data_IF_075252586020
#
_entry.id   IF_075252586020
#
_cell.length_a   1.000
_cell.length_b   1.000
_cell.length_c   1.000
_cell.angle_alpha   90.00
_cell.angle_beta   90.00
_cell.angle_gamma   90.00
#
_symmetry.space_group_name_H-M   'P 1'
#
loop_
_entity.id
_entity.type
_entity.pdbx_description
1 polymer ?
#
# COMPACT_ATOMS: atom_id res chain seq x y z
N UNK A 1 24.68 -17.53 -74.67
CA UNK A 1 25.76 -18.14 -73.44
C UNK A 1 26.08 -17.19 -72.54
N UNK A 2 26.31 -17.79 -71.49
CA UNK A 2 26.94 -16.99 -69.70
C UNK A 2 25.34 -16.59 -69.34
N UNK A 3 25.21 -17.29 -67.75
CA UNK A 3 24.91 -17.20 -66.64
C UNK A 3 25.41 -16.30 -65.62
N UNK A 4 25.04 -15.59 -65.27
CA UNK A 4 25.35 -15.47 -63.71
C UNK A 4 24.67 -14.80 -62.81
N UNK A 5 23.86 -15.37 -61.50
CA UNK A 5 23.00 -15.40 -60.53
C UNK A 5 23.32 -14.67 -59.74
N UNK A 6 22.96 -13.70 -59.38
CA UNK A 6 23.53 -13.23 -57.84
C UNK A 6 22.14 -12.77 -57.12
N UNK A 7 22.18 -13.91 -56.40
CA UNK A 7 21.06 -13.89 -54.59
C UNK A 7 21.74 -12.80 -53.94
N UNK A 8 20.55 -11.64 -53.83
CA UNK A 8 20.27 -11.03 -52.45
C UNK A 8 19.18 -11.12 -51.67
N UNK A 9 19.91 -12.02 -50.12
CA UNK A 9 19.34 -11.89 -49.01
C UNK A 9 17.59 -11.08 -49.01
N UNK A 10 16.87 -10.94 -48.83
CA UNK A 10 16.14 -10.27 -48.16
C UNK A 10 15.89 -10.34 -46.72
N UNK A 11 16.44 -9.48 -46.09
CA UNK A 11 16.67 -9.45 -44.13
C UNK A 11 15.20 -8.91 -43.84
N UNK A 12 14.22 -9.97 -43.61
CA UNK A 12 13.22 -9.02 -42.80
C UNK A 12 13.54 -9.20 -41.59
N UNK A 13 13.51 -8.05 -40.81
CA UNK A 13 14.01 -6.97 -39.47
C UNK A 13 12.40 -7.67 -39.18
N UNK A 14 11.97 -8.74 -38.26
CA UNK A 14 10.74 -8.80 -37.42
C UNK A 14 11.24 -7.99 -35.77
N UNK A 15 10.32 -6.77 -35.92
CA UNK A 15 10.30 -5.66 -34.70
C UNK A 15 9.37 -6.92 -33.89
N UNK A 16 9.95 -7.20 -32.93
CA UNK A 16 9.39 -7.66 -31.74
C UNK A 16 9.29 -6.33 -30.64
N UNK A 17 7.71 -5.75 -30.90
CA UNK A 17 7.28 -4.93 -29.96
C UNK A 17 7.39 -5.72 -28.41
N UNK A 18 8.35 -5.56 -27.82
CA UNK A 18 8.24 -6.16 -26.38
C UNK A 18 7.37 -5.05 -25.33
N UNK A 19 6.15 -5.73 -25.11
CA UNK A 19 5.33 -5.20 -23.94
C UNK A 19 6.49 -4.63 -22.89
N UNK A 20 7.61 -3.37 -22.76
CA UNK A 20 7.54 -3.46 -21.22
C UNK A 20 7.05 -3.46 -20.65
N UNK A 21 6.03 -3.79 -19.28
CA UNK A 21 5.69 -3.57 -18.21
C UNK A 21 6.75 -2.57 -17.71
N UNK A 22 6.13 -1.75 -16.94
CA UNK A 22 6.91 -1.36 -16.42
C UNK A 22 7.50 -1.92 -15.06
N UNK A 23 8.63 -2.50 -15.09
CA UNK A 23 8.88 -3.67 -13.57
C UNK A 23 9.20 -2.17 -12.60
N UNK A 24 7.92 -2.43 -11.45
CA UNK A 24 8.03 -1.69 -10.10
C UNK A 24 9.20 -1.50 -9.67
N UNK A 25 10.03 -0.51 -9.16
CA UNK A 25 11.40 -0.75 -8.62
C UNK A 25 11.22 -2.01 -7.94
N UNK A 26 11.74 -2.68 -7.31
CA UNK A 26 12.03 -3.95 -5.80
C UNK A 26 12.00 -2.42 -5.03
N UNK A 27 10.99 -2.45 -4.56
CA UNK A 27 11.09 -1.69 -3.24
C UNK A 27 12.31 -1.89 -2.04
N UNK A 28 12.77 -1.30 -1.76
CA UNK A 28 13.31 -1.45 -0.81
C UNK A 28 13.39 -2.13 0.30
N UNK A 29 13.91 -3.67 0.47
CA UNK A 29 13.58 -4.89 1.79
C UNK A 29 14.02 -4.20 2.44
N UNK A 30 12.60 -4.36 3.48
CA UNK A 30 13.02 -3.61 5.09
C UNK A 30 14.44 -4.45 5.39
N UNK A 31 15.58 -4.01 5.66
CA UNK A 31 16.83 -4.74 6.26
C UNK A 31 16.85 -4.75 7.50
N UNK A 32 16.08 -4.69 7.96
CA UNK A 32 16.13 -4.63 9.95
C UNK A 32 15.24 -6.21 10.31
N UNK A 33 15.14 -6.60 11.60
CA UNK A 33 14.80 -7.45 12.21
C UNK A 33 13.61 -7.20 12.78
N UNK A 34 12.55 -7.89 12.31
CA UNK A 34 10.92 -7.78 12.65
C UNK A 34 9.87 -7.77 11.69
N UNK A 35 8.55 -8.29 11.37
CA UNK A 35 7.70 -7.94 10.27
C UNK A 35 6.79 -7.41 11.25
N UNK A 36 5.83 -7.30 10.42
CA UNK A 36 3.92 -6.86 11.19
C UNK A 36 3.68 -8.22 11.71
N UNK A 37 3.88 -9.42 10.95
CA UNK A 37 3.31 -10.45 11.88
C UNK A 37 3.84 -10.73 13.28
N UNK A 38 4.81 -9.56 13.76
CA UNK A 38 5.50 -10.26 15.48
C UNK A 38 4.04 -9.75 16.04
N UNK A 39 4.42 -10.61 17.47
CA UNK A 39 3.75 -10.39 18.71
C UNK A 39 3.86 -8.67 18.90
N UNK A 40 5.06 -8.38 19.22
CA UNK A 40 5.38 -7.30 19.34
C UNK A 40 6.09 -6.03 18.80
N UNK A 41 5.49 -5.72 17.59
CA UNK A 41 5.96 -5.08 16.55
C UNK A 41 7.03 -3.83 17.21
N UNK A 42 8.32 -3.41 16.50
CA UNK A 42 9.00 -2.26 17.01
C UNK A 42 8.58 -1.03 16.47
N UNK A 43 8.16 -0.01 16.68
CA UNK A 43 7.65 0.99 16.44
C UNK A 43 8.21 1.80 15.19
N UNK A 44 9.79 1.38 15.06
CA UNK A 44 9.97 1.72 13.70
C UNK A 44 9.87 1.18 12.62
N UNK A 45 10.08 -0.34 13.28
CA UNK A 45 8.91 -1.40 11.47
C UNK A 45 7.83 -0.62 11.82
N UNK A 46 6.57 -0.26 12.10
CA UNK A 46 5.21 -0.18 12.01
C UNK A 46 5.24 1.37 11.07
N UNK A 47 5.84 2.27 11.41
CA UNK A 47 7.28 3.61 11.18
C UNK A 47 7.00 3.40 9.49
N UNK A 48 8.29 2.47 9.28
CA UNK A 48 8.36 2.53 8.27
C UNK A 48 7.67 2.01 6.92
N UNK A 49 6.87 0.78 7.54
CA UNK A 49 5.33 0.02 6.59
C UNK A 49 4.50 0.82 6.66
N UNK A 50 4.37 1.68 7.57
CA UNK A 50 3.08 2.96 8.13
C UNK A 50 3.90 4.25 6.48
N UNK A 51 4.65 4.53 6.19
CA UNK A 51 5.72 5.28 5.07
C UNK A 51 6.15 5.10 3.63
N UNK A 52 6.01 3.63 3.57
CA UNK A 52 5.81 2.58 2.31
C UNK A 52 5.53 1.65 1.88
N UNK A 53 4.17 1.45 2.91
CA UNK A 53 3.66 0.55 2.08
C UNK A 53 3.51 -0.87 2.91
N UNK A 54 2.37 -1.30 3.25
CA UNK A 54 2.15 -2.89 4.13
C UNK A 54 2.11 -3.65 2.69
N UNK A 55 3.41 -3.87 2.22
CA UNK A 55 3.81 -5.05 1.43
C UNK A 55 4.64 -6.07 1.53
N UNK A 56 4.44 -7.03 0.81
CA UNK A 56 5.48 -8.34 1.10
C UNK A 56 5.17 -9.20 2.38
N UNK A 57 6.08 -10.55 2.31
CA UNK A 57 5.97 -11.10 3.47
C UNK A 57 5.72 -10.98 4.59
N UNK A 58 5.92 -9.70 5.23
CA UNK A 58 5.58 -9.21 6.11
C UNK A 58 4.39 -8.18 6.75
N UNK A 59 3.90 -8.44 5.41
CA UNK A 59 2.29 -7.43 5.94
C UNK A 59 1.39 -8.93 7.02
N UNK A 60 0.39 -8.04 7.18
CA UNK A 60 -0.72 -9.22 7.87
C UNK A 60 -1.74 -10.15 7.08
N UNK A 61 -1.42 -10.08 6.03
CA UNK A 61 -1.68 -11.24 5.58
C UNK A 61 -2.98 -10.40 4.49
N UNK A 62 -3.48 -9.27 4.69
CA UNK A 62 -4.74 -8.35 4.18
C UNK A 62 -4.17 -7.87 2.97
N UNK A 63 -5.24 -7.28 2.15
CA UNK A 63 -4.90 -6.38 0.79
C UNK A 63 -3.91 -5.84 1.54
N UNK A 64 -3.13 -5.08 0.66
CA UNK A 64 -2.33 -3.69 0.56
C UNK A 64 -2.83 -3.01 0.67
N UNK A 65 -3.57 -2.65 -0.40
CA UNK A 65 -4.18 -1.00 0.11
C UNK A 65 -5.35 -0.77 1.11
N UNK A 66 -5.91 -1.85 1.26
CA UNK A 66 -6.61 -1.89 2.43
C UNK A 66 -6.25 -2.35 3.71
N UNK A 67 -4.65 -2.02 3.91
CA UNK A 67 -3.91 -2.45 5.27
C UNK A 67 -3.39 -0.86 5.06
N UNK A 68 -3.24 0.17 3.77
CA UNK A 68 -2.75 0.80 3.75
C UNK A 68 -3.75 1.95 4.50
N UNK A 69 -4.86 1.81 4.05
CA UNK A 69 -6.25 2.47 4.44
C UNK A 69 -6.70 2.58 5.65
N UNK A 70 -6.51 1.27 6.53
CA UNK A 70 -6.42 1.09 7.74
C UNK A 70 -5.57 1.86 8.58
N UNK A 71 -4.63 2.15 7.98
CA UNK A 71 -3.47 2.55 8.85
C UNK A 71 -3.64 3.95 8.74
N UNK A 72 -3.97 4.91 7.95
CA UNK A 72 -4.73 5.95 7.87
C UNK A 72 -5.44 6.72 8.86
N UNK A 73 -6.97 5.67 8.90
CA UNK A 73 -7.94 5.91 10.01
C UNK A 73 -7.12 4.99 11.06
N UNK A 74 -6.51 4.35 11.16
CA UNK A 74 -6.28 4.30 12.78
C UNK A 74 -5.23 4.97 13.23
N UNK A 75 -4.09 6.16 12.44
CA UNK A 75 -4.04 6.83 12.89
C UNK A 75 -4.54 8.50 12.79
N UNK A 76 -5.39 8.41 12.04
CA UNK A 76 -6.51 9.11 12.69
C UNK A 76 -7.40 9.23 14.14
N UNK A 77 -7.50 8.37 14.53
CA UNK A 77 -7.99 7.75 15.34
C UNK A 77 -6.40 8.28 16.93
N UNK A 78 -5.48 7.87 16.26
CA UNK A 78 -4.20 8.10 17.33
C UNK A 78 -4.07 9.35 17.56
N UNK A 79 -4.03 10.33 15.96
CA UNK A 79 -4.18 11.99 16.00
C UNK A 79 -5.27 12.66 16.31
N UNK A 80 -6.60 11.96 16.84
CA UNK A 80 -7.33 12.82 17.42
C UNK A 80 -8.53 13.56 15.91
N UNK A 81 -8.21 13.15 14.95
CA UNK A 81 -8.89 13.22 13.91
C UNK A 81 -10.08 13.13 13.67
N UNK A 82 -10.98 14.16 13.61
CA UNK A 82 -12.55 13.08 13.60
C UNK A 82 -13.08 12.74 11.80
N UNK A 83 -13.26 11.77 11.90
CA UNK A 83 -14.58 11.85 10.89
C UNK A 83 -15.60 10.64 11.34
N UNK A 84 -16.81 10.12 10.22
CA UNK A 84 -17.76 9.02 10.60
C UNK A 84 -17.02 7.77 10.29
N UNK A 85 -16.50 7.60 11.36
CA UNK A 85 -16.44 5.54 11.50
C UNK A 85 -17.29 4.61 11.21
N UNK A 86 -18.32 4.91 11.20
CA UNK A 86 -19.55 4.03 10.97
C UNK A 86 -19.39 4.09 9.20
N UNK A 87 -19.58 5.15 8.64
CA UNK A 87 -20.07 5.74 7.33
C UNK A 87 -18.46 5.00 6.79
N UNK A 88 -17.46 5.30 7.44
CA UNK A 88 -16.29 4.84 6.34
C UNK A 88 -16.03 3.09 6.48
N UNK A 89 -16.37 2.30 7.66
CA UNK A 89 -16.70 1.35 7.70
C UNK A 89 -17.22 0.36 6.42
N UNK A 90 -18.91 0.88 6.18
CA UNK A 90 -19.24 0.06 5.74
C UNK A 90 -19.04 0.74 3.99
N UNK A 91 -18.15 1.61 3.61
CA UNK A 91 -17.34 2.13 2.69
C UNK A 91 -16.40 1.22 2.78
N UNK A 92 -15.87 0.59 3.46
CA UNK A 92 -14.13 -0.41 3.38
C UNK A 92 -15.09 -2.18 3.29
N UNK A 93 -16.24 -2.24 3.96
CA UNK A 93 -17.08 -3.66 3.71
C UNK A 93 -17.33 -3.85 2.39
N UNK A 94 -18.01 -2.68 1.53
CA UNK A 94 -18.50 -2.02 0.30
C UNK A 94 -17.32 -2.55 -0.73
N UNK A 95 -16.48 -2.05 -0.63
CA UNK A 95 -14.95 -2.05 -1.40
C UNK A 95 -14.13 -3.38 -1.10
N UNK A 96 -13.96 -3.37 0.17
CA UNK A 96 -12.53 -4.60 -0.14
C UNK A 96 -13.43 -5.67 0.86
N UNK A 97 -14.48 -6.06 1.05
CA UNK A 97 -15.31 -7.50 1.38
C UNK A 97 -15.19 -7.30 3.46
N UNK A 98 -14.53 -8.33 4.15
CA UNK A 98 -14.93 -8.21 5.09
C UNK A 98 -15.91 -8.29 6.54
N UNK A 99 -15.99 -8.21 7.52
CA UNK A 99 -16.96 -7.98 8.20
C UNK A 99 -16.51 -6.75 9.06
N UNK A 100 -17.29 -5.53 9.37
CA UNK A 100 -17.10 -4.47 10.13
C UNK A 100 -16.39 -4.75 11.17
N UNK A 101 -16.43 -5.75 11.98
CA UNK A 101 -15.63 -6.25 13.06
C UNK A 101 -14.01 -5.74 12.85
N UNK A 102 -13.64 -6.85 11.35
CA UNK A 102 -12.47 -7.16 11.07
C UNK A 102 -11.93 -5.84 10.46
N UNK A 103 -12.51 -4.70 10.32
CA UNK A 103 -12.43 -3.32 9.84
C UNK A 103 -11.83 -2.75 10.93
N UNK A 104 -12.71 -2.63 11.93
CA UNK A 104 -12.77 -2.07 13.38
C UNK A 104 -11.76 -2.69 14.09
N UNK A 105 -11.35 -3.80 14.02
CA UNK A 105 -10.64 -4.45 15.52
C UNK A 105 -9.02 -4.60 14.94
N UNK A 106 -9.27 -5.72 13.69
CA UNK A 106 -7.94 -5.94 13.02
C UNK A 106 -7.28 -5.20 12.33
N UNK A 107 -8.08 -4.18 11.61
CA UNK A 107 -7.19 -2.73 11.06
C UNK A 107 -7.47 -1.82 11.73
N UNK A 108 -8.27 -0.58 11.74
CA UNK A 108 -7.97 0.56 12.32
C UNK A 108 -7.84 0.45 13.69
N UNK A 109 -8.73 -0.37 14.90
CA UNK A 109 -7.62 -0.35 16.01
C UNK A 109 -6.46 -1.03 15.87
N UNK A 110 -6.02 -1.94 15.92
CA UNK A 110 -4.47 -2.30 15.73
C UNK A 110 -3.88 -1.41 15.26
N UNK A 111 -3.83 -0.64 13.89
CA UNK A 111 -3.11 0.42 13.49
C UNK A 111 -2.85 1.83 14.07
N UNK A 112 -4.21 1.73 14.74
CA UNK A 112 -3.91 2.94 16.21
C UNK A 112 -3.43 2.41 17.51
N UNK A 113 -3.57 1.34 17.82
CA UNK A 113 -2.55 0.59 19.03
C UNK A 113 -1.20 0.95 18.73
N UNK A 114 -0.69 0.60 17.28
CA UNK A 114 1.15 0.61 16.83
C UNK A 114 1.10 2.11 16.37
N UNK A 115 0.71 3.17 15.83
CA UNK A 115 0.88 4.95 15.90
C UNK A 115 0.81 4.86 17.49
N UNK A 116 -0.12 4.61 18.31
CA UNK A 116 0.67 5.54 19.52
C UNK A 116 1.84 5.11 20.46
N UNK A 117 2.47 4.03 20.03
CA UNK A 117 3.62 3.32 20.06
C UNK A 117 4.72 4.14 19.84
N UNK A 118 4.73 4.89 18.51
CA UNK A 118 5.71 5.77 17.75
C UNK A 118 5.78 7.49 17.94
N UNK A 119 7.39 7.51 18.89
CA UNK A 119 7.18 9.13 19.41
C UNK A 119 7.07 10.25 18.37
N UNK A 120 6.31 11.11 18.62
CA UNK A 120 6.12 12.15 17.67
C UNK A 120 5.33 11.79 16.25
N UNK A 121 4.33 10.50 16.19
CA UNK A 121 3.73 10.25 15.18
C UNK A 121 2.64 11.59 14.89
N UNK A 122 2.26 12.37 15.79
CA UNK A 122 1.32 13.05 15.16
C UNK A 122 1.76 14.70 14.61
N UNK A 123 2.83 14.74 13.84
CA UNK A 123 3.60 15.88 13.51
C UNK A 123 2.62 16.24 12.55
N UNK A 124 2.59 17.59 12.10
CA UNK A 124 1.79 18.36 10.66
C UNK A 124 2.02 17.77 9.80
N UNK A 125 2.92 17.34 9.20
CA UNK A 125 2.74 16.91 7.87
C UNK A 125 1.81 15.38 8.10
N UNK A 126 2.34 14.88 8.34
CA UNK A 126 1.26 13.80 8.67
C UNK A 126 0.27 13.44 9.09
N UNK A 127 0.06 14.72 9.87
CA UNK A 127 -2.19 15.46 10.16
C UNK A 127 -2.26 15.67 8.72
N UNK A 128 -1.31 16.72 8.10
CA UNK A 128 -1.98 16.48 7.21
C UNK A 128 -2.47 15.70 5.89
N UNK A 129 -1.48 14.95 5.52
CA UNK A 129 -1.70 13.74 4.88
C UNK A 129 -3.01 12.81 5.18
N UNK A 130 -2.91 12.52 6.50
CA UNK A 130 -3.92 11.94 7.19
C UNK A 130 -5.60 12.54 6.91
N UNK A 131 -5.45 13.87 7.07
CA UNK A 131 -6.70 14.69 6.82
C UNK A 131 -7.00 14.20 5.39
N UNK A 132 -6.01 14.70 4.48
CA UNK A 132 -6.25 14.93 3.02
C UNK A 132 -6.61 12.87 2.41
N UNK A 133 -6.01 12.03 3.15
CA UNK A 133 -6.52 10.74 3.04
C UNK A 133 -7.82 10.50 3.18
N UNK A 134 -8.17 11.06 4.44
CA UNK A 134 -9.52 11.03 4.64
C UNK A 134 -10.73 11.76 3.86
N UNK A 135 -10.38 12.55 3.53
CA UNK A 135 -10.95 13.27 2.55
C UNK A 135 -11.66 12.63 1.13
N UNK A 136 -10.20 11.35 0.51
CA UNK A 136 -10.24 11.04 -0.77
C UNK A 136 -11.45 9.97 0.03
N UNK A 137 -11.27 9.01 1.05
CA UNK A 137 -11.86 7.48 1.22
C UNK A 137 -13.43 8.35 1.43
N UNK A 138 -13.95 9.35 1.93
CA UNK A 138 -15.34 9.68 1.77
C UNK A 138 -15.39 9.73 0.58
N UNK A 139 -15.03 10.11 -0.47
CA UNK A 139 -15.49 10.01 -1.93
C UNK A 139 -15.50 8.85 -2.41
N UNK A 140 -14.62 7.74 -1.67
CA UNK A 140 -14.71 6.21 -1.86
C UNK A 140 -13.38 6.01 -2.92
N UNK A 141 -12.27 7.24 -2.76
CA UNK A 141 -11.17 7.21 -3.68
C UNK A 141 -10.26 6.31 -2.31
N UNK A 142 -10.02 5.06 -2.72
CA UNK A 142 -8.90 4.53 -1.72
C UNK A 142 -7.41 4.75 -1.91
N UNK A 143 -7.46 4.81 -3.18
CA UNK A 143 -5.62 5.07 -4.03
C UNK A 143 -5.21 5.77 -3.48
#
# INVERSE_FOLDING_TARGET
MSHTTFGTIVVSAMLLAGCSNPVKPAHEEYSGSGGMTQWNIDPIVYLYHYQHGFTGSDALGYDEQLQTVWSRLGAAVTCNIRYNKQDMIQRLMHRFGEKAITHELNGIGFHSVQSRKVPDFCNPSRIKNITSALQRYSRGQFD
#
